data_IF_302474561681
#
_entry.id   IF_302474561681
#
_cell.length_a   1.000
_cell.length_b   1.000
_cell.length_c   1.000
_cell.angle_alpha   90.00
_cell.angle_beta   90.00
_cell.angle_gamma   90.00
#
_symmetry.space_group_name_H-M   'P 1'
#
loop_
_entity.id
_entity.type
_entity.pdbx_description
1 polymer ?
#
# COMPACT_ATOMS: atom_id res chain seq x y z
N UNK A 1 9.54 -26.60 4.14
CA UNK A 1 8.77 -26.20 5.38
C UNK A 1 8.13 -25.12 4.83
N UNK A 2 6.38 -24.89 4.90
CA UNK A 2 5.45 -24.30 4.35
C UNK A 2 5.57 -23.12 5.35
N UNK A 3 5.48 -21.89 4.75
CA UNK A 3 5.70 -20.40 5.58
C UNK A 3 4.33 -19.84 5.89
N UNK A 4 3.94 -20.44 7.57
CA UNK A 4 2.63 -19.72 7.46
C UNK A 4 2.60 -18.41 8.15
N UNK A 5 1.98 -17.38 6.61
CA UNK A 5 2.11 -16.24 6.87
C UNK A 5 0.56 -16.13 7.27
N UNK A 6 0.32 -15.07 8.17
CA UNK A 6 -1.12 -15.07 8.83
C UNK A 6 -1.09 -13.77 7.84
N UNK A 7 -2.16 -13.70 6.66
CA UNK A 7 -2.99 -12.50 6.50
C UNK A 7 -3.65 -11.76 7.05
N UNK A 8 -3.35 -10.23 7.67
CA UNK A 8 -4.05 -9.68 8.06
C UNK A 8 -4.93 -8.46 6.73
N UNK A 9 -5.82 -9.34 6.51
CA UNK A 9 -6.83 -7.83 5.38
C UNK A 9 -7.02 -6.52 6.22
N UNK A 10 -6.06 -5.45 5.97
CA UNK A 10 -6.82 -4.34 7.13
C UNK A 10 -8.24 -3.38 5.68
N UNK A 11 -9.14 -3.73 6.44
CA UNK A 11 -10.42 -2.73 5.44
C UNK A 11 -10.08 -1.38 5.31
N UNK A 12 -9.19 -1.51 3.78
CA UNK A 12 -9.01 -0.69 2.70
C UNK A 12 -9.45 -0.42 1.53
N UNK A 13 -10.20 0.76 1.54
CA UNK A 13 -10.71 1.03 0.07
C UNK A 13 -9.65 2.03 -0.73
N UNK A 14 -9.23 1.37 -1.90
CA UNK A 14 -7.97 1.54 -2.83
C UNK A 14 -8.77 1.17 -4.19
N UNK A 15 -8.12 1.90 -5.12
CA UNK A 15 -8.60 1.08 -6.63
C UNK A 15 -7.76 0.30 -6.90
N UNK A 16 -8.28 -0.71 -7.48
CA UNK A 16 -7.08 -1.58 -7.58
C UNK A 16 -6.31 -1.90 -8.91
N UNK A 17 -6.46 -0.68 -9.90
CA UNK A 17 -6.00 -1.04 -10.83
C UNK A 17 -5.33 0.42 -10.96
N UNK A 18 -4.50 1.39 -11.73
CA UNK A 18 -4.69 2.38 -12.56
C UNK A 18 -3.10 2.34 -13.90
N UNK A 19 -4.07 2.61 -15.02
CA UNK A 19 -3.02 3.09 -15.76
C UNK A 19 -2.59 4.41 -16.05
N UNK A 20 -1.76 4.64 -16.46
CA UNK A 20 -0.80 6.06 -16.45
C UNK A 20 -0.27 5.94 -17.94
N UNK A 21 0.13 6.71 -18.53
CA UNK A 21 1.29 6.92 -19.39
C UNK A 21 2.63 7.68 -18.06
N UNK A 22 3.74 7.24 -18.72
CA UNK A 22 5.43 7.36 -17.92
C UNK A 22 5.19 8.46 -18.45
N UNK A 23 5.61 9.00 -17.24
CA UNK A 23 5.97 10.61 -16.63
C UNK A 23 4.83 11.52 -15.97
N UNK A 24 3.61 10.75 -15.89
CA UNK A 24 2.38 11.26 -15.55
C UNK A 24 2.47 11.03 -14.01
N UNK A 25 2.65 12.02 -13.24
CA UNK A 25 2.40 11.28 -11.37
C UNK A 25 0.83 11.12 -11.63
N UNK A 26 1.41 10.22 -10.45
CA UNK A 26 -0.21 9.11 -10.02
C UNK A 26 -0.29 9.79 -8.58
N UNK A 27 -1.99 9.63 -8.20
CA UNK A 27 -2.40 9.82 -6.90
C UNK A 27 -2.93 8.52 -6.46
N UNK A 28 -2.06 7.80 -5.36
CA UNK A 28 -2.98 6.72 -4.57
C UNK A 28 -3.57 6.90 -3.08
N UNK A 29 -4.55 7.07 -3.08
CA UNK A 29 -5.41 7.36 -2.07
C UNK A 29 -5.58 6.55 -1.39
N UNK A 30 -5.86 6.40 -0.27
CA UNK A 30 -6.07 5.18 0.72
C UNK A 30 -7.32 5.88 1.79
N UNK A 31 -8.26 5.31 2.40
CA UNK A 31 -9.51 5.54 2.94
C UNK A 31 -9.42 4.15 3.88
N UNK A 32 -8.56 4.90 4.95
CA UNK A 32 -8.49 3.76 6.46
C UNK A 32 -9.54 4.41 7.35
N UNK A 33 -10.80 3.95 7.47
CA UNK A 33 -11.46 4.66 8.44
C UNK A 33 -11.33 4.34 10.16
N UNK A 34 -10.55 3.66 10.64
CA UNK A 34 -10.25 2.93 11.84
C UNK A 34 -8.79 3.63 12.15
N UNK A 35 -8.08 4.03 11.32
CA UNK A 35 -6.54 4.68 11.96
C UNK A 35 -7.16 6.02 12.21
N UNK A 36 -5.81 5.85 13.52
CA UNK A 36 -5.62 7.25 14.36
C UNK A 36 -4.74 8.11 13.65
N UNK A 37 -4.68 9.53 13.50
CA UNK A 37 -4.35 10.66 13.11
C UNK A 37 -2.60 10.23 13.28
N UNK A 38 -2.43 9.61 14.61
CA UNK A 38 -0.49 9.62 15.19
C UNK A 38 -0.57 7.89 14.61
N UNK A 39 -0.93 7.66 14.08
CA UNK A 39 -0.62 6.35 12.94
C UNK A 39 0.16 6.67 11.71
N UNK A 40 1.30 5.40 11.67
CA UNK A 40 1.76 5.60 10.05
C UNK A 40 1.17 4.59 9.05
N UNK A 41 1.01 5.33 8.35
CA UNK A 41 0.77 4.61 6.51
C UNK A 41 2.19 4.22 6.23
N UNK A 42 2.25 2.68 6.07
CA UNK A 42 3.04 2.38 5.15
C UNK A 42 3.12 2.05 3.73
N UNK A 43 3.92 2.69 2.61
CA UNK A 43 3.70 2.53 1.38
C UNK A 43 4.33 1.86 0.48
N UNK A 44 4.04 0.44 0.56
CA UNK A 44 5.22 -0.45 -0.49
C UNK A 44 4.99 -0.39 -1.60
N UNK A 45 5.95 -0.85 -2.88
CA UNK A 45 5.71 -1.04 -4.18
C UNK A 45 5.97 -2.60 -4.06
N UNK A 46 5.53 -3.71 -4.60
CA UNK A 46 5.74 -4.93 -4.99
C UNK A 46 5.88 -4.92 -6.53
N UNK A 47 6.55 -5.30 -7.11
CA UNK A 47 7.27 -5.74 -8.54
C UNK A 47 7.59 -7.20 -8.73
N UNK A 48 7.26 -8.23 -9.93
CA UNK A 48 7.39 -9.03 -10.41
C UNK A 48 8.87 -9.50 -10.19
N UNK A 49 8.66 -10.39 -9.40
CA UNK A 49 9.95 -11.35 -8.85
C UNK A 49 11.13 -10.37 -8.01
N UNK A 50 10.49 -9.50 -7.69
CA UNK A 50 11.00 -8.88 -6.14
C UNK A 50 10.30 -8.84 -5.09
N UNK A 51 11.57 -8.29 -3.95
CA UNK A 51 10.40 -8.24 -2.50
C UNK A 51 9.57 -6.99 -2.51
N UNK A 52 8.93 -7.03 -2.02
CA UNK A 52 8.57 -5.99 -0.98
C UNK A 52 9.47 -4.60 -0.83
N UNK A 53 9.32 -3.59 -1.58
CA UNK A 53 10.21 -2.20 -1.70
C UNK A 53 9.51 -0.62 -0.49
N UNK A 54 9.70 -0.36 0.64
CA UNK A 54 9.44 0.78 0.95
C UNK A 54 9.25 1.99 0.66
N UNK A 55 8.11 2.73 -0.23
CA UNK A 55 8.60 4.13 -0.83
C UNK A 55 8.30 5.22 0.08
N UNK A 56 7.41 4.80 1.01
CA UNK A 56 6.71 6.17 1.97
C UNK A 56 6.46 5.26 3.23
N UNK A 57 6.80 6.59 4.30
CA UNK A 57 5.86 6.61 5.56
C UNK A 57 4.68 7.90 5.57
N UNK A 58 3.99 7.78 5.95
CA UNK A 58 3.00 9.07 5.68
C UNK A 58 1.98 8.80 7.23
N UNK A 59 1.97 10.26 7.80
CA UNK A 59 1.08 9.97 9.12
C UNK A 59 -0.06 10.18 8.25
N UNK A 60 -1.46 9.60 9.31
CA UNK A 60 -2.63 9.91 8.74
C UNK A 60 -3.21 11.24 9.12
#
# INVERSE_FOLDING_TARGET
FPVTGAVARAQVQQEASLETTEGIGINITCSHPKIQASDWIQWYRLLPGQGPELLALTMK
#
